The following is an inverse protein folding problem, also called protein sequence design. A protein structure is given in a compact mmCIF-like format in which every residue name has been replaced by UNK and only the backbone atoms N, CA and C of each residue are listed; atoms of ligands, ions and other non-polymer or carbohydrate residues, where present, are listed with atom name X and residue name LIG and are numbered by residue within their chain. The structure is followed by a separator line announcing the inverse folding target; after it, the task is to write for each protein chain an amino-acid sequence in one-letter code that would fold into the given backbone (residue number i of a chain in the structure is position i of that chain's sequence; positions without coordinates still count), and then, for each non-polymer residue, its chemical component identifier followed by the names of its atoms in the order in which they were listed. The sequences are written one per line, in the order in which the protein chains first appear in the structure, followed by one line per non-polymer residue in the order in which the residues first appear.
data_IF_505740725726
#
_entry.id   IF_505740725726
#
_cell.length_a   1.000
_cell.length_b   1.000
_cell.length_c   1.000
_cell.angle_alpha   90.00
_cell.angle_beta   90.00
_cell.angle_gamma   90.00
#
_symmetry.space_group_name_H-M   'P 1'
#
loop_
_entity.id
_entity.type
_entity.pdbx_description
1 polymer ?
#
# COMPACT_ATOMS: atom_id res chain seq x y z
N UNK A 1 -58.01 -3.40 40.68
CA UNK A 1 -56.89 -2.79 39.73
C UNK A 1 -55.97 -3.97 39.53
N UNK A 2 -56.20 -4.33 37.71
CA UNK A 2 -55.34 -5.41 37.56
C UNK A 2 -53.77 -5.07 37.47
N UNK A 3 -53.06 -5.58 37.82
CA UNK A 3 -51.67 -5.18 37.64
C UNK A 3 -51.03 -6.02 35.69
N UNK A 4 -51.15 -4.89 35.68
CA UNK A 4 -50.42 -5.35 34.22
C UNK A 4 -49.15 -5.29 34.02
N UNK A 5 -48.98 -6.54 33.54
CA UNK A 5 -47.45 -7.73 33.93
C UNK A 5 -47.02 -7.02 32.30
N UNK A 6 -45.97 -6.55 32.62
CA UNK A 6 -44.91 -5.61 31.73
C UNK A 6 -44.65 -6.94 30.88
N UNK A 7 -44.80 -7.53 29.64
CA UNK A 7 -43.64 -8.67 29.18
C UNK A 7 -42.05 -8.27 29.25
N UNK A 8 -41.55 -9.49 29.54
CA UNK A 8 -39.78 -8.88 29.18
C UNK A 8 -40.45 -9.30 27.62
N UNK A 9 -40.30 -8.09 26.88
CA UNK A 9 -39.52 -8.32 25.59
C UNK A 9 -38.21 -8.37 25.70
N UNK A 10 -37.87 -9.83 24.76
CA UNK A 10 -36.51 -9.90 24.68
C UNK A 10 -35.82 -8.75 24.55
N UNK A 11 -35.01 -8.16 25.36
CA UNK A 11 -33.80 -7.23 24.65
C UNK A 11 -33.13 -8.23 23.20
N UNK A 12 -33.47 -7.78 22.12
CA UNK A 12 -32.73 -8.40 21.04
C UNK A 12 -31.28 -7.84 20.85
N UNK A 13 -30.89 -9.07 21.34
CA UNK A 13 -29.51 -9.07 21.55
C UNK A 13 -28.81 -8.31 20.38
N UNK A 14 -28.06 -7.10 20.32
CA UNK A 14 -27.78 -6.28 20.16
C UNK A 14 -26.42 -7.22 19.15
N UNK A 15 -27.61 -7.01 17.93
CA UNK A 15 -27.07 -7.27 16.54
C UNK A 15 -25.11 -6.67 16.40
N UNK A 16 -24.42 -8.33 16.71
CA UNK A 16 -22.72 -7.48 16.99
C UNK A 16 -22.57 -6.94 15.25
N UNK A 17 -22.64 -5.79 15.52
CA UNK A 17 -22.18 -4.82 13.98
C UNK A 17 -20.78 -5.14 13.24
N UNK A 18 -20.56 -6.45 13.59
CA UNK A 18 -19.27 -6.66 13.14
C UNK A 18 -19.31 -5.63 11.87
N UNK A 19 -19.78 -5.49 10.67
CA UNK A 19 -19.88 -4.82 9.59
C UNK A 19 -19.49 -3.50 9.76
N UNK A 20 -19.35 -2.62 10.85
CA UNK A 20 -19.50 -1.30 11.18
C UNK A 20 -17.58 -1.11 11.59
N UNK A 21 -16.74 -2.19 11.34
CA UNK A 21 -15.56 -2.34 12.05
C UNK A 21 -14.66 -2.04 10.30
N UNK A 22 -15.14 -2.94 9.58
CA UNK A 22 -14.15 -2.91 8.24
C UNK A 22 -14.62 -1.66 7.83
N UNK A 23 -16.04 -1.18 7.94
CA UNK A 23 -15.93 0.06 6.93
C UNK A 23 -15.51 1.42 7.47
N UNK A 24 -15.35 1.02 9.01
CA UNK A 24 -13.93 2.44 9.43
C UNK A 24 -12.97 2.36 9.20
N UNK A 25 -11.91 0.68 8.81
CA UNK A 25 -11.00 0.22 8.58
C UNK A 25 -10.54 0.64 6.58
N UNK A 26 -11.82 1.15 6.03
CA UNK A 26 -11.57 0.81 4.55
C UNK A 26 -10.71 2.14 4.30
N UNK A 27 -10.63 3.48 5.15
CA UNK A 27 -9.88 4.50 4.42
C UNK A 27 -8.51 4.19 4.65
N UNK A 28 -8.10 3.45 5.94
CA UNK A 28 -6.64 3.25 6.47
C UNK A 28 -6.24 1.81 5.08
N UNK A 29 -6.77 1.32 4.76
CA UNK A 29 -6.65 0.41 4.10
C UNK A 29 -6.15 0.88 2.75
N UNK A 30 -7.35 1.83 2.06
CA UNK A 30 -7.10 2.72 0.74
C UNK A 30 -5.74 3.64 0.80
N UNK A 31 -5.58 3.97 2.15
CA UNK A 31 -4.37 5.09 2.52
C UNK A 31 -2.90 4.32 2.41
N UNK A 32 -2.89 2.99 2.53
CA UNK A 32 -1.80 1.88 2.83
C UNK A 32 -1.35 1.60 1.57
N UNK A 33 -2.32 0.87 0.62
CA UNK A 33 -2.06 0.63 -0.54
C UNK A 33 -1.46 1.48 -1.36
N UNK A 34 -2.34 2.92 -1.44
CA UNK A 34 -1.80 4.61 -2.24
C UNK A 34 -0.20 4.35 -1.72
N UNK A 35 -0.20 4.39 -0.29
CA UNK A 35 1.45 4.80 -0.19
C UNK A 35 2.77 3.55 -0.40
N UNK A 36 2.17 2.16 -0.24
CA UNK A 36 2.78 1.22 -0.54
C UNK A 36 3.11 1.68 -2.34
N UNK A 37 2.20 2.29 -3.24
CA UNK A 37 2.37 2.37 -4.25
C UNK A 37 3.23 3.55 -4.73
N UNK A 38 3.27 3.98 -4.27
CA UNK A 38 3.94 5.64 -4.45
C UNK A 38 5.62 5.20 -3.61
N UNK A 39 6.07 4.54 -2.52
CA UNK A 39 7.27 3.97 -1.95
C UNK A 39 7.74 2.87 -3.29
N UNK A 40 7.04 2.22 -3.69
CA UNK A 40 7.18 0.90 -4.67
C UNK A 40 7.67 1.95 -5.78
N UNK A 41 7.31 2.61 -6.70
CA UNK A 41 7.33 3.66 -7.31
C UNK A 41 8.65 4.56 -7.30
N UNK A 42 9.20 5.41 -6.12
CA UNK A 42 9.93 6.03 -5.92
C UNK A 42 11.58 4.92 -5.75
N UNK A 43 11.17 3.14 -5.22
CA UNK A 43 11.93 2.82 -5.36
C UNK A 43 13.02 2.35 -6.46
N UNK A 44 11.82 2.14 -7.68
CA UNK A 44 12.13 1.50 -9.03
C UNK A 44 12.61 2.60 -9.60
N UNK A 45 12.43 3.81 -9.37
CA UNK A 45 13.45 5.12 -9.97
C UNK A 45 14.26 5.09 -9.62
N UNK A 46 14.68 5.52 -8.35
CA UNK A 46 15.63 5.18 -7.80
C UNK A 46 17.00 4.06 -7.97
N UNK A 47 16.05 3.22 -8.21
CA UNK A 47 17.36 1.74 -9.02
C UNK A 47 17.37 2.09 -10.28
N UNK A 48 16.44 2.86 -11.25
CA UNK A 48 16.95 2.61 -12.47
C UNK A 48 17.48 3.87 -12.67
N UNK A 49 18.15 5.06 -11.85
CA UNK A 49 18.53 6.24 -11.89
C UNK A 49 20.23 6.31 -11.80
N UNK A 50 19.79 4.50 -10.74
CA UNK A 50 21.56 4.46 -10.30
C UNK A 50 21.95 4.20 -11.33
N UNK A 51 23.23 4.93 -12.29
CA UNK A 51 23.92 4.52 -13.39
C UNK A 51 24.21 3.10 -13.15
N UNK A 52 24.42 2.27 -14.17
CA UNK A 52 24.70 1.16 -13.81
C UNK A 52 26.58 0.97 -14.48
N UNK A 53 27.46 0.14 -13.90
CA UNK A 53 28.89 0.25 -14.35
C UNK A 53 28.63 -0.09 -15.73
N UNK A 54 27.84 -1.11 -16.08
CA UNK A 54 28.13 -1.53 -17.73
C UNK A 54 27.79 -0.19 -18.73
N UNK A 55 27.32 1.14 -18.53
CA UNK A 55 27.15 2.13 -19.42
C UNK A 55 28.47 3.43 -18.94
N UNK A 56 29.52 2.60 -18.14
CA UNK A 56 31.15 3.17 -18.52
C UNK A 56 31.97 2.73 -19.29
N UNK A 57 31.38 1.46 -20.16
CA UNK A 57 32.30 1.64 -21.81
C UNK A 57 32.13 2.96 -22.14
N UNK A 58 33.81 3.37 -22.26
CA UNK A 58 33.88 4.78 -23.40
C UNK A 58 33.58 3.51 -24.46
N UNK A 59 32.99 4.09 -25.08
CA UNK A 59 32.77 3.45 -26.91
C UNK A 59 34.29 3.73 -27.60
N UNK A 60 34.71 2.58 -27.60
CA UNK A 60 35.90 2.38 -27.57
C UNK A 60 36.73 3.66 -29.16
N UNK A 61 36.47 4.27 -29.32
CA UNK A 61 36.81 5.37 -30.39
C UNK A 61 38.56 5.29 -29.75
N UNK A 62 39.53 4.76 -29.66
CA UNK A 62 40.95 5.01 -30.50
C UNK A 62 41.52 3.48 -30.35
N UNK A 63 41.42 2.69 -31.24
CA UNK A 63 42.26 1.51 -31.49
C UNK A 63 43.22 2.40 -32.55
N UNK A 64 43.75 3.82 -32.72
CA UNK A 64 44.85 4.48 -32.90
C UNK A 64 46.00 4.11 -32.46
N UNK A 65 46.34 2.53 -32.92
CA UNK A 65 48.21 2.32 -32.62
C UNK A 65 49.03 3.46 -33.33
N UNK A 66 50.01 4.17 -32.39
CA UNK A 66 50.93 4.59 -33.14
C UNK A 66 51.65 3.62 -33.00
N UNK A 67 51.99 3.37 -34.36
CA UNK A 67 53.36 2.76 -34.66
C UNK A 67 54.82 3.43 -34.15
N UNK A 68 55.64 3.31 -33.75
CA UNK A 68 56.95 3.97 -32.73
C UNK A 68 57.80 2.89 -34.04
#
# INVERSE_FOLDING_TARGET
MQQKKIGRGKAEAAKNNDNGLIETMKPFVTFGVKALAVLGSALVHIVKNIPKPEDHRPANKNDKVIKI
#
